data_IF_858530778574
#
_entry.id   IF_858530778574
#
_cell.length_a   1.000
_cell.length_b   1.000
_cell.length_c   1.000
_cell.angle_alpha   90.00
_cell.angle_beta   90.00
_cell.angle_gamma   90.00
#
_symmetry.space_group_name_H-M   'P 1'
#
loop_
_entity.id
_entity.type
_entity.pdbx_description
1 polymer ?
#
# COMPACT_ATOMS: atom_id res chain seq x y z
N UNK A 1 21.91 16.77 -16.63
CA UNK A 1 21.92 16.15 -15.32
C UNK A 1 21.22 16.02 -15.41
N UNK A 2 21.21 14.03 -15.25
CA UNK A 2 19.90 13.18 -14.91
C UNK A 2 19.12 14.55 -13.53
N UNK A 3 18.06 14.55 -12.99
CA UNK A 3 17.58 14.17 -11.54
C UNK A 3 17.60 12.84 -10.86
N UNK A 4 17.93 13.28 -9.69
CA UNK A 4 18.13 11.81 -8.48
C UNK A 4 17.14 12.52 -7.69
N UNK A 5 16.63 11.37 -7.11
CA UNK A 5 15.56 11.09 -5.96
C UNK A 5 15.88 11.14 -4.99
N UNK A 6 15.45 12.27 -4.27
CA UNK A 6 15.76 11.92 -2.45
C UNK A 6 15.43 10.77 -2.02
N UNK A 7 16.06 10.00 -1.37
CA UNK A 7 15.59 8.58 -0.93
C UNK A 7 14.72 9.21 0.28
N UNK A 8 14.76 9.56 0.86
CA UNK A 8 14.30 9.61 2.30
C UNK A 8 13.43 10.42 2.00
N UNK A 9 12.99 11.74 1.42
CA UNK A 9 11.61 12.16 0.89
C UNK A 9 10.97 10.94 -0.20
N UNK A 10 11.43 10.33 -0.83
CA UNK A 10 10.41 9.34 -1.27
C UNK A 10 10.07 8.30 -0.52
N UNK A 11 10.99 8.20 0.06
CA UNK A 11 10.12 6.76 1.47
C UNK A 11 9.55 7.38 2.02
N UNK A 12 9.37 8.98 2.44
CA UNK A 12 8.46 9.20 3.46
C UNK A 12 7.31 9.23 2.86
N UNK A 13 7.03 10.21 1.95
CA UNK A 13 6.39 10.32 0.61
C UNK A 13 5.08 8.68 0.40
N UNK A 14 6.09 7.76 -0.02
CA UNK A 14 5.33 6.49 -0.46
C UNK A 14 4.89 5.82 1.26
N UNK A 15 4.92 6.16 2.36
CA UNK A 15 4.76 5.47 3.37
C UNK A 15 3.48 6.15 3.61
N UNK A 16 3.85 7.99 3.86
CA UNK A 16 2.63 8.48 4.10
C UNK A 16 1.04 7.89 3.05
N UNK A 17 2.00 8.39 1.50
CA UNK A 17 0.93 7.83 0.57
C UNK A 17 -0.16 6.33 0.99
N UNK A 18 0.67 5.13 1.28
CA UNK A 18 0.12 4.05 1.78
C UNK A 18 -1.02 3.81 2.49
N UNK A 19 0.00 4.95 3.70
CA UNK A 19 -1.19 4.69 5.01
C UNK A 19 -2.49 5.80 4.63
N UNK A 20 -2.77 6.54 4.03
CA UNK A 20 -3.64 7.45 3.04
C UNK A 20 -4.44 6.12 2.80
N UNK A 21 -4.14 5.49 1.97
CA UNK A 21 -4.78 4.89 1.11
C UNK A 21 -5.11 3.51 1.85
N UNK A 22 -4.64 3.07 3.04
CA UNK A 22 -4.61 1.84 3.68
C UNK A 22 -6.38 2.45 4.54
N UNK A 23 -6.22 3.81 5.19
CA UNK A 23 -7.29 4.12 5.39
C UNK A 23 -8.91 4.31 4.96
N UNK A 24 -8.20 4.80 3.81
CA UNK A 24 -9.45 5.09 2.59
C UNK A 24 -9.74 3.58 2.28
N UNK A 25 -9.38 2.50 2.05
CA UNK A 25 -9.59 1.19 1.92
C UNK A 25 -10.46 0.73 2.92
N UNK A 26 -10.25 0.61 4.20
CA UNK A 26 -10.77 0.55 4.90
C UNK A 26 -11.77 0.98 4.88
N UNK A 27 -12.23 2.80 4.90
CA UNK A 27 -13.71 3.01 4.94
C UNK A 27 -14.60 2.44 3.94
N UNK A 28 -13.81 2.14 2.64
CA UNK A 28 -14.57 1.62 1.66
C UNK A 28 -15.18 0.23 1.95
N UNK A 29 -14.51 -0.58 2.63
CA UNK A 29 -14.76 -1.76 2.81
C UNK A 29 -16.14 -1.88 4.31
N UNK A 30 -15.97 -0.95 4.85
CA UNK A 30 -17.12 -0.57 5.85
C UNK A 30 -18.13 -0.63 5.02
N UNK A 31 -18.08 0.95 4.34
CA UNK A 31 -19.27 1.61 3.61
C UNK A 31 -19.96 1.01 2.23
N UNK A 32 -19.39 0.37 1.50
CA UNK A 32 -19.21 -0.06 0.19
C UNK A 32 -18.81 -1.30 0.16
N UNK A 33 -18.98 -2.54 1.16
CA UNK A 33 -18.26 -3.88 1.14
C UNK A 33 -18.26 -4.70 -0.10
N UNK A 34 -19.70 -4.38 -1.31
CA UNK A 34 -19.41 -5.26 -2.70
C UNK A 34 -19.00 -4.77 -3.74
N UNK A 35 -18.81 -3.35 -3.20
CA UNK A 35 -17.92 -2.72 -4.63
C UNK A 35 -16.25 -2.94 -3.93
N UNK A 36 -15.99 -3.00 -2.79
CA UNK A 36 -14.29 -3.48 -2.13
C UNK A 36 -13.99 -4.86 -2.42
N UNK A 37 -15.03 -5.18 -2.35
CA UNK A 37 -14.66 -6.58 -2.78
C UNK A 37 -14.55 -6.52 -4.24
N UNK A 38 -15.56 -6.94 -4.90
CA UNK A 38 -15.62 -7.01 -6.82
C UNK A 38 -14.09 -6.36 -7.28
N UNK A 39 -14.02 -5.03 -6.58
CA UNK A 39 -12.43 -4.23 -6.83
C UNK A 39 -11.66 -5.40 -6.66
N UNK A 40 -11.15 -5.94 -5.18
CA UNK A 40 -10.34 -6.38 -4.86
C UNK A 40 -10.30 -7.91 -5.49
N UNK A 41 -11.64 -8.62 -6.19
CA UNK A 41 -10.98 -9.52 -6.98
C UNK A 41 -10.83 -9.58 -8.50
N UNK A 42 -10.55 -8.33 -9.20
CA UNK A 42 -10.38 -7.86 -10.25
C UNK A 42 -8.89 -8.11 -10.22
N UNK A 43 -8.01 -7.47 -8.59
CA UNK A 43 -6.39 -7.72 -8.95
C UNK A 43 -6.04 -8.48 -8.19
N UNK A 44 -6.91 -9.53 -7.62
CA UNK A 44 -5.77 -10.71 -6.93
C UNK A 44 -5.97 -12.09 -7.71
N UNK A 45 -5.07 -12.39 -8.05
CA UNK A 45 -5.36 -14.15 -8.95
C UNK A 45 -4.99 -15.15 -7.81
N UNK A 46 -5.29 -16.56 -8.21
CA UNK A 46 -5.25 -17.35 -7.15
C UNK A 46 -6.03 -17.67 -5.99
N UNK A 47 -6.65 -16.79 -5.21
CA UNK A 47 -7.44 -16.94 -4.06
C UNK A 47 -8.99 -16.36 -4.60
N UNK A 48 -10.00 -16.99 -3.82
CA UNK A 48 -11.39 -16.91 -4.08
C UNK A 48 -11.50 -15.77 -2.86
N UNK A 49 -11.32 -14.74 -3.14
CA UNK A 49 -11.97 -13.74 -2.30
C UNK A 49 -13.52 -13.33 -2.19
N UNK A 50 -14.05 -14.34 -2.17
CA UNK A 50 -15.68 -14.15 -2.35
C UNK A 50 -15.91 -14.61 -1.09
N UNK A 51 -15.16 -16.02 -0.57
CA UNK A 51 -15.23 -17.18 0.04
C UNK A 51 -14.77 -16.36 1.54
N UNK A 52 -14.06 -15.71 1.82
CA UNK A 52 -12.66 -15.26 2.65
C UNK A 52 -13.29 -13.84 3.21
N UNK A 53 -13.98 -13.19 2.34
CA UNK A 53 -14.57 -11.92 2.82
C UNK A 53 -15.25 -11.30 3.77
N UNK A 54 -14.56 -10.53 5.02
CA UNK A 54 -15.27 -10.52 5.99
C UNK A 54 -15.26 -8.99 6.49
N UNK A 55 -16.39 -8.47 6.50
CA UNK A 55 -16.84 -6.99 6.98
C UNK A 55 -16.72 -6.60 8.41
N UNK A 56 -15.31 -6.50 9.33
CA UNK A 56 -15.15 -6.38 10.22
C UNK A 56 -14.65 -4.87 10.30
N UNK A 57 -15.57 -3.80 10.87
CA UNK A 57 -15.14 -2.21 11.36
C UNK A 57 -13.39 -2.11 11.59
N UNK A 58 -13.41 -2.84 12.72
CA UNK A 58 -11.62 -2.85 13.18
C UNK A 58 -11.54 -4.37 13.45
N UNK A 59 -10.79 -4.93 12.65
CA UNK A 59 -10.05 -6.46 13.43
C UNK A 59 -8.54 -6.21 14.08
N UNK A 60 -8.68 -7.16 15.32
CA UNK A 60 -7.69 -7.19 16.06
C UNK A 60 -6.23 -6.71 15.60
N UNK A 61 -5.77 -7.09 13.79
CA UNK A 61 -4.85 -7.03 13.47
C UNK A 61 -4.44 -5.66 12.41
N UNK A 62 -5.34 -4.66 12.83
CA UNK A 62 -5.92 -3.33 12.16
C UNK A 62 -4.29 -2.71 12.27
N UNK A 63 -3.81 -2.60 13.34
CA UNK A 63 -2.90 -1.60 13.46
C UNK A 63 -1.32 -2.03 13.21
N UNK A 64 -1.56 -3.62 13.26
CA UNK A 64 -0.68 -4.45 12.65
C UNK A 64 -0.41 -4.22 11.32
N UNK A 65 -1.30 -4.27 10.58
CA UNK A 65 -1.55 -4.04 8.71
C UNK A 65 -1.25 -2.88 8.33
N UNK A 66 -2.02 -1.55 9.22
CA UNK A 66 -1.19 -0.23 8.89
C UNK A 66 -0.01 0.05 8.92
N UNK A 67 0.89 -0.30 9.99
CA UNK A 67 2.20 -0.38 10.09
C UNK A 67 3.09 -1.17 9.50
N UNK A 68 2.72 -2.71 9.05
CA UNK A 68 3.21 -3.08 8.36
C UNK A 68 3.38 -2.78 6.67
N UNK A 69 2.16 -2.29 6.32
CA UNK A 69 1.69 -1.34 4.83
C UNK A 69 2.82 -0.63 4.87
N UNK A 70 3.05 0.75 5.88
CA UNK A 70 3.52 1.84 5.59
C UNK A 70 5.16 1.77 5.80
N UNK A 71 5.75 1.09 6.67
CA UNK A 71 7.04 0.30 6.60
C UNK A 71 7.38 -0.31 5.37
N UNK A 72 6.83 -0.95 5.11
CA UNK A 72 6.53 -1.57 3.46
C UNK A 72 7.08 -0.78 2.33
N UNK A 73 5.65 0.10 2.12
CA UNK A 73 5.94 1.10 1.58
C UNK A 73 7.40 2.22 1.54
N UNK A 74 7.27 2.73 2.72
CA UNK A 74 8.65 3.52 3.27
C UNK A 74 10.25 2.73 2.43
N UNK A 75 10.50 1.12 3.15
CA UNK A 75 11.28 0.78 2.23
C UNK A 75 11.37 0.41 0.66
N UNK A 76 10.49 0.20 0.01
CA UNK A 76 10.20 0.23 -1.18
C UNK A 76 10.48 1.24 -2.12
N UNK A 77 9.90 2.34 -1.22
CA UNK A 77 9.80 3.80 -1.56
C UNK A 77 12.08 4.69 -1.53
N UNK A 78 12.43 3.81 -0.90
CA UNK A 78 13.73 4.54 -0.58
C UNK A 78 14.64 3.23 -1.01
N UNK A 79 14.12 1.84 -1.48
CA UNK A 79 14.88 0.43 -2.38
C UNK A 79 14.66 1.69 -4.35
N UNK A 80 13.81 2.10 -4.41
CA UNK A 80 12.91 2.43 -5.73
C UNK A 80 14.07 3.68 -6.10
N UNK A 81 14.39 4.44 -4.96
CA UNK A 81 15.11 6.03 -5.38
C UNK A 81 16.56 5.15 -5.62
N UNK A 82 16.87 3.93 -4.69
CA UNK A 82 18.43 3.46 -4.39
C UNK A 82 18.63 3.24 -6.24
N UNK A 83 17.59 2.02 -6.36
CA UNK A 83 18.12 1.61 -8.10
C UNK A 83 17.97 2.96 -8.98
N UNK A 84 16.89 3.55 -9.08
CA UNK A 84 17.13 4.59 -10.10
C UNK A 84 18.23 5.68 -9.66
N UNK A 85 18.51 6.15 -8.76
CA UNK A 85 19.82 7.13 -8.79
C UNK A 85 21.03 5.85 -8.99
N UNK A 86 20.78 4.58 -8.72
CA UNK A 86 22.21 4.04 -9.57
C UNK A 86 22.36 3.91 -10.96
N UNK A 87 21.53 3.94 -11.76
CA UNK A 87 21.51 3.58 -13.21
C UNK A 87 21.10 4.86 -13.75
N UNK A 88 20.67 6.20 -13.15
CA UNK A 88 20.61 7.37 -14.19
C UNK A 88 21.81 8.11 -13.48
N UNK A 89 23.03 7.56 -12.78
CA UNK A 89 24.20 7.44 -12.38
C UNK A 89 25.33 7.38 -14.41
N UNK A 90 24.95 6.37 -14.71
CA UNK A 90 24.95 6.36 -16.08
C UNK A 90 24.48 7.09 -16.84
#
# INVERSE_FOLDING_TARGET
MKMKFNKILLANASAVWIGIIYLVCRFLVVLFPELSKAVTQSWFHGIDIVKIWSVQPIPGNFLLGLVSATLSAWVAGWVFASIYNYFAKK
#
